data_IF_495576740560
#
_entry.id   IF_495576740560
#
_cell.length_a   1.000
_cell.length_b   1.000
_cell.length_c   1.000
_cell.angle_alpha   90.00
_cell.angle_beta   90.00
_cell.angle_gamma   90.00
#
_symmetry.space_group_name_H-M   'P 1'
#
loop_
_entity.id
_entity.type
_entity.pdbx_description
1 polymer ?
#
# COMPACT_ATOMS: atom_id res chain seq x y z
N UNK A 1 0.51 44.75 -60.95
CA UNK A 1 0.10 45.64 -60.06
C UNK A 1 -0.72 44.96 -58.60
N UNK A 2 0.15 44.58 -57.84
CA UNK A 2 -0.57 44.80 -56.20
C UNK A 2 -1.11 43.44 -56.05
N UNK A 3 -0.96 42.39 -55.17
CA UNK A 3 -0.74 42.36 -53.41
C UNK A 3 -1.71 42.38 -53.34
N UNK A 4 -2.26 41.06 -52.49
CA UNK A 4 -2.34 41.39 -50.97
C UNK A 4 -2.12 39.79 -50.63
N UNK A 5 -1.49 40.05 -49.50
CA UNK A 5 -0.86 38.47 -48.74
C UNK A 5 -2.10 38.86 -47.48
N UNK A 6 -2.53 37.74 -46.78
CA UNK A 6 -3.20 37.50 -45.20
C UNK A 6 -2.65 36.14 -45.07
N UNK A 7 -1.86 35.82 -44.19
CA UNK A 7 -1.32 34.85 -43.03
C UNK A 7 -2.24 33.70 -42.45
N UNK A 8 -2.02 32.58 -43.21
CA UNK A 8 -2.65 31.46 -42.16
C UNK A 8 -1.12 31.47 -40.86
N UNK A 9 -1.62 32.20 -39.83
CA UNK A 9 -1.50 32.03 -38.58
C UNK A 9 -1.93 30.62 -38.20
N UNK A 10 -0.97 29.53 -37.98
CA UNK A 10 -1.01 28.12 -36.91
C UNK A 10 -0.60 28.31 -35.99
N UNK A 11 -1.52 28.22 -34.98
CA UNK A 11 -1.42 28.08 -33.81
C UNK A 11 -2.08 26.95 -33.05
N UNK A 12 -1.10 26.05 -32.15
CA UNK A 12 -1.25 25.27 -31.48
C UNK A 12 -2.34 24.63 -30.29
N UNK A 13 -2.86 23.86 -30.50
CA UNK A 13 -4.06 23.79 -29.37
C UNK A 13 -4.01 22.12 -28.84
N UNK A 14 -2.91 22.27 -28.55
CA UNK A 14 -2.85 20.71 -27.94
C UNK A 14 -3.68 20.58 -26.49
N UNK A 15 -4.77 20.45 -26.52
CA UNK A 15 -5.35 19.96 -25.54
C UNK A 15 -4.84 18.92 -24.86
N UNK A 16 -4.65 18.88 -23.07
CA UNK A 16 -3.83 17.90 -22.41
C UNK A 16 -4.74 16.64 -22.88
N UNK A 17 -3.47 15.74 -23.21
CA UNK A 17 -4.23 14.42 -23.84
C UNK A 17 -5.06 13.42 -22.64
N UNK A 18 -5.80 13.35 -23.26
CA UNK A 18 -6.98 12.42 -22.39
C UNK A 18 -6.01 10.98 -21.80
N UNK A 19 -5.83 11.09 -20.90
CA UNK A 19 -5.30 9.92 -20.20
C UNK A 19 -6.20 8.67 -20.24
N UNK A 20 -5.76 7.65 -21.27
CA UNK A 20 -6.45 6.24 -20.73
C UNK A 20 -6.10 5.73 -19.56
N UNK A 21 -7.84 5.49 -18.69
CA UNK A 21 -7.51 5.17 -17.51
C UNK A 21 -7.66 3.94 -17.27
N UNK A 22 -8.31 3.01 -18.70
CA UNK A 22 -9.25 1.64 -18.47
C UNK A 22 -8.52 0.48 -18.11
N UNK A 23 -7.28 1.28 -17.49
CA UNK A 23 -6.19 -0.25 -17.25
C UNK A 23 -6.03 -0.39 -15.96
N UNK A 24 -7.25 -0.37 -15.15
CA UNK A 24 -6.93 -0.82 -13.51
C UNK A 24 -6.26 -2.20 -13.28
N UNK A 25 -5.36 -2.50 -13.82
CA UNK A 25 -4.81 -4.07 -13.43
C UNK A 25 -3.36 -4.22 -12.95
N UNK A 26 -3.18 -2.73 -12.10
CA UNK A 26 -2.15 -3.20 -11.77
C UNK A 26 -2.19 -3.75 -10.12
N UNK A 27 -2.54 -5.07 -10.63
CA UNK A 27 -2.14 -5.61 -8.84
C UNK A 27 -2.58 -5.15 -7.48
N UNK A 28 -4.25 -4.37 -8.14
CA UNK A 28 -4.73 -3.50 -7.73
C UNK A 28 -4.95 -3.13 -5.98
N UNK A 29 -4.69 -4.13 -5.30
CA UNK A 29 -4.80 -3.49 -3.67
C UNK A 29 -4.24 -3.51 -3.04
N UNK A 30 -2.59 -4.02 -3.05
CA UNK A 30 -1.63 -4.38 -3.02
C UNK A 30 -0.45 -3.40 -2.96
N UNK A 31 -0.82 -2.27 -3.70
CA UNK A 31 0.93 -0.70 -4.46
C UNK A 31 0.33 -0.18 -3.51
N UNK A 32 -0.93 0.56 -3.23
CA UNK A 32 -1.06 1.41 -2.19
C UNK A 32 -2.28 1.53 -1.47
N UNK A 33 -2.39 0.44 -0.46
CA UNK A 33 -3.30 0.24 0.36
C UNK A 33 -3.52 1.06 1.45
N UNK A 34 -4.87 1.93 1.43
CA UNK A 34 -5.29 2.42 2.68
C UNK A 34 -6.38 1.67 3.43
N UNK A 35 -6.09 2.00 4.73
CA UNK A 35 -6.89 0.86 5.94
C UNK A 35 -7.20 2.42 6.87
N UNK A 36 -8.37 2.60 6.51
CA UNK A 36 -9.19 3.40 7.72
C UNK A 36 -9.74 2.87 9.00
N UNK A 37 -9.30 2.69 9.98
CA UNK A 37 -9.91 2.28 11.19
C UNK A 37 -10.45 3.44 11.85
N UNK A 38 -12.03 3.35 11.58
CA UNK A 38 -12.84 4.42 12.10
C UNK A 38 -13.31 3.70 13.48
N UNK A 39 -13.40 4.55 14.18
CA UNK A 39 -13.58 4.01 15.77
C UNK A 39 -15.34 4.77 16.00
N UNK A 40 -15.38 4.00 17.21
CA UNK A 40 -17.53 4.57 17.63
C UNK A 40 -16.67 5.99 18.57
N UNK A 41 -17.54 6.84 18.26
CA UNK A 41 -17.26 8.10 19.07
C UNK A 41 -18.59 8.50 19.45
N UNK A 42 -18.76 9.42 20.51
CA UNK A 42 -19.91 9.84 21.08
C UNK A 42 -20.68 10.67 19.62
N UNK A 43 -22.00 10.14 19.70
CA UNK A 43 -23.20 11.15 18.71
C UNK A 43 -22.73 12.67 18.94
N UNK A 44 -22.31 13.30 19.75
CA UNK A 44 -22.01 14.80 19.55
C UNK A 44 -21.05 15.21 18.76
N UNK A 45 -19.94 13.79 18.46
CA UNK A 45 -18.57 14.07 17.51
C UNK A 45 -18.78 13.66 16.40
N UNK A 46 -19.67 12.76 15.95
CA UNK A 46 -20.37 11.90 14.39
C UNK A 46 -19.90 13.44 13.53
N UNK A 47 -20.47 14.13 13.68
CA UNK A 47 -20.06 15.04 12.37
C UNK A 47 -18.83 15.64 12.33
N UNK A 48 -18.04 16.07 13.53
CA UNK A 48 -17.01 16.52 13.17
C UNK A 48 -15.78 14.88 12.96
N UNK A 49 -16.01 13.72 13.11
CA UNK A 49 -15.43 12.45 12.75
C UNK A 49 -15.25 12.25 10.95
N UNK A 50 -16.88 12.87 10.48
CA UNK A 50 -16.60 12.72 9.47
C UNK A 50 -16.36 13.75 8.33
N UNK A 51 -16.46 14.89 9.04
CA UNK A 51 -15.41 16.12 8.27
C UNK A 51 -13.88 15.67 8.32
N UNK A 52 -13.66 14.87 9.53
CA UNK A 52 -12.50 14.28 9.28
C UNK A 52 -11.94 13.17 8.57
N UNK A 53 -13.04 12.37 8.68
CA UNK A 53 -12.83 11.81 7.30
C UNK A 53 -12.86 11.68 5.58
N UNK A 54 -13.59 13.09 5.77
CA UNK A 54 -13.94 13.59 4.33
C UNK A 54 -12.15 14.25 3.72
N UNK A 55 -11.91 14.89 4.91
CA UNK A 55 -10.84 15.64 4.67
C UNK A 55 -9.02 15.16 4.48
N UNK A 56 -9.06 13.85 4.66
CA UNK A 56 -8.54 12.61 4.78
C UNK A 56 -8.89 12.15 3.12
N UNK A 57 -9.87 11.58 3.09
CA UNK A 57 -9.93 11.03 1.36
C UNK A 57 -9.67 11.86 0.67
N UNK A 58 -10.08 13.43 0.70
CA UNK A 58 -9.48 14.60 -0.25
C UNK A 58 -7.75 14.42 -0.55
N UNK A 59 -7.16 14.49 0.91
CA UNK A 59 -5.94 14.00 0.82
C UNK A 59 -5.23 13.14 0.08
N UNK A 60 -5.84 12.08 0.25
CA UNK A 60 -5.70 10.49 -0.10
C UNK A 60 -5.90 10.61 -1.51
N UNK A 61 -6.81 11.34 -1.94
CA UNK A 61 -7.01 11.38 -3.73
C UNK A 61 -6.23 12.50 -4.15
N UNK A 62 -5.76 13.82 -3.91
CA UNK A 62 -4.54 14.14 -4.31
C UNK A 62 -3.38 13.46 -4.05
N UNK A 63 -3.22 12.90 -2.97
CA UNK A 63 -1.88 12.22 -3.17
C UNK A 63 -2.12 11.20 -4.15
N UNK A 64 -2.91 10.42 -4.54
CA UNK A 64 -2.93 8.94 -5.68
C UNK A 64 -2.85 9.54 -6.60
N UNK A 65 -3.17 11.28 -7.37
CA UNK A 65 -3.45 11.92 -8.24
C UNK A 65 -1.53 12.23 -9.17
N UNK A 66 -1.01 12.69 -8.00
CA UNK A 66 0.24 13.03 -8.18
C UNK A 66 1.12 12.01 -8.02
N UNK A 67 0.67 10.87 -7.43
CA UNK A 67 1.38 9.49 -8.17
C UNK A 67 1.37 8.99 -9.23
N UNK A 68 0.04 8.95 -9.47
CA UNK A 68 0.03 8.15 -10.60
C UNK A 68 0.33 8.92 -12.20
N UNK A 69 0.36 10.43 -11.72
CA UNK A 69 1.06 11.49 -12.63
C UNK A 69 2.11 10.75 -13.03
N UNK A 70 2.85 10.96 -12.08
CA UNK A 70 4.58 10.72 -12.04
C UNK A 70 5.04 9.03 -12.84
N UNK A 71 4.24 8.30 -12.25
CA UNK A 71 4.20 6.71 -13.01
C UNK A 71 4.16 7.39 -14.46
N UNK A 72 3.13 7.59 -14.92
CA UNK A 72 2.07 7.38 -16.10
C UNK A 72 3.83 8.39 -16.98
N UNK A 73 4.22 9.94 -16.37
CA UNK A 73 5.45 10.30 -16.82
C UNK A 73 6.14 9.23 -16.97
N UNK A 74 7.13 8.93 -16.29
CA UNK A 74 8.25 7.73 -16.48
C UNK A 74 7.47 6.68 -17.57
N UNK A 75 6.69 6.03 -17.46
CA UNK A 75 5.96 5.46 -18.59
C UNK A 75 6.52 6.01 -19.79
N UNK A 76 6.09 7.11 -19.70
CA UNK A 76 5.81 7.96 -21.49
C UNK A 76 7.54 8.45 -21.55
N UNK A 77 7.82 8.62 -20.58
CA UNK A 77 9.77 8.57 -20.93
C UNK A 77 10.80 7.16 -21.18
N UNK A 78 9.79 6.08 -20.72
CA UNK A 78 10.86 5.02 -21.20
C UNK A 78 11.46 4.63 -19.91
N UNK A 79 11.43 5.32 -18.82
CA UNK A 79 12.44 4.87 -17.65
C UNK A 79 11.40 3.84 -17.04
N UNK A 80 10.49 3.92 -17.15
CA UNK A 80 9.31 2.82 -16.25
C UNK A 80 9.01 1.87 -17.39
N UNK A 81 8.44 0.72 -17.41
CA UNK A 81 7.99 -0.39 -18.63
C UNK A 81 6.22 0.12 -18.65
N UNK A 82 5.83 -0.38 -19.16
CA UNK A 82 4.32 0.20 -20.08
C UNK A 82 3.64 -1.45 -20.15
N UNK A 83 4.47 -2.25 -20.19
CA UNK A 83 3.88 -3.55 -20.49
C UNK A 83 3.79 -4.19 -19.19
N UNK A 84 2.08 -5.77 -19.44
CA UNK A 84 1.53 -5.84 -18.70
C UNK A 84 2.17 -7.14 -17.66
N UNK A 85 3.38 -7.73 -18.04
CA UNK A 85 3.88 -8.43 -17.17
C UNK A 85 4.35 -8.40 -15.32
N UNK A 86 4.11 -9.33 -14.34
CA UNK A 86 4.10 -8.82 -12.89
C UNK A 86 5.47 -8.66 -12.98
N UNK A 87 6.79 -8.79 -13.44
CA UNK A 87 7.88 -7.75 -13.63
C UNK A 87 8.00 -6.59 -13.29
N UNK A 88 7.10 -5.87 -14.43
CA UNK A 88 6.66 -4.68 -15.01
C UNK A 88 6.02 -3.60 -13.70
N UNK A 89 4.68 -4.38 -13.37
CA UNK A 89 4.08 -3.93 -12.49
C UNK A 89 4.75 -3.98 -10.79
N UNK A 90 5.49 -4.64 -10.58
CA UNK A 90 6.52 -4.54 -9.79
C UNK A 90 7.18 -3.07 -9.53
N UNK A 91 8.03 -3.21 -10.69
CA UNK A 91 8.47 -1.43 -10.78
C UNK A 91 7.76 -0.79 -10.41
N UNK A 92 6.32 -0.41 -11.55
CA UNK A 92 6.00 0.82 -10.89
C UNK A 92 5.62 0.61 -9.60
N UNK A 93 5.27 -0.33 -8.99
CA UNK A 93 4.77 -0.02 -7.52
C UNK A 93 6.07 0.28 -6.62
N UNK A 94 6.97 -0.20 -7.24
CA UNK A 94 7.97 0.32 -5.91
C UNK A 94 8.20 1.80 -6.52
N UNK A 95 8.36 2.10 -7.53
CA UNK A 95 8.51 3.62 -7.88
C UNK A 95 7.18 4.20 -7.27
N UNK A 96 5.43 3.97 -7.00
CA UNK A 96 5.12 4.64 -6.27
C UNK A 96 5.00 5.03 -4.79
N UNK A 97 5.36 3.43 -4.64
CA UNK A 97 6.06 3.93 -3.05
C UNK A 97 7.17 5.29 -2.38
N UNK A 98 7.93 5.02 -3.61
CA UNK A 98 9.04 6.08 -3.48
C UNK A 98 8.16 7.47 -3.99
N UNK A 99 7.70 7.81 -4.51
CA UNK A 99 6.59 9.25 -4.79
C UNK A 99 5.57 9.25 -3.63
N UNK A 100 5.02 8.18 -2.96
CA UNK A 100 4.03 8.56 -1.61
C UNK A 100 5.23 9.40 -0.38
N UNK A 101 6.26 8.28 -0.40
CA UNK A 101 6.97 8.62 0.33
C UNK A 101 8.42 9.73 0.32
N UNK A 102 8.39 10.20 -0.63
CA UNK A 102 8.82 11.66 -0.99
C UNK A 102 7.89 12.86 -0.69
N UNK A 103 6.65 12.55 -1.16
CA UNK A 103 5.26 13.87 -1.14
C UNK A 103 4.86 13.67 0.52
N UNK A 104 5.36 13.03 0.88
CA UNK A 104 4.98 12.78 2.67
C UNK A 104 5.99 13.21 3.62
N UNK A 105 7.57 13.40 2.67
CA UNK A 105 8.63 13.93 3.89
C UNK A 105 8.66 15.50 3.48
N UNK A 106 7.80 15.96 2.21
CA UNK A 106 7.19 17.70 1.82
C UNK A 106 6.28 17.79 1.99
N UNK A 107 5.15 17.43 2.68
CA UNK A 107 4.17 17.82 3.35
C UNK A 107 4.04 18.03 4.51
N UNK A 108 3.69 19.44 4.83
CA UNK A 108 3.95 20.15 6.26
C UNK A 108 2.58 19.86 7.15
N UNK A 109 1.14 18.89 6.31
CA UNK A 109 0.53 18.83 7.40
C UNK A 109 0.64 16.65 8.18
N UNK A 110 2.01 16.65 7.76
CA UNK A 110 2.71 15.06 8.30
C UNK A 110 4.07 15.34 8.47
N UNK A 111 4.17 16.09 9.92
CA UNK A 111 5.29 15.96 10.70
C UNK A 111 5.64 15.08 11.26
N UNK A 112 6.96 14.30 10.56
CA UNK A 112 7.64 13.39 10.71
C UNK A 112 8.15 13.40 12.40
N UNK A 113 7.51 12.19 12.96
CA UNK A 113 7.77 12.06 14.55
C UNK A 113 8.20 10.91 14.79
N UNK A 114 8.44 9.93 14.17
CA UNK A 114 9.36 8.71 14.58
C UNK A 114 9.72 7.59 13.42
N UNK A 115 10.52 7.13 13.65
CA UNK A 115 10.48 6.16 12.24
C UNK A 115 11.47 4.68 12.79
N UNK A 116 10.92 3.46 13.10
CA UNK A 116 11.53 2.15 13.66
C UNK A 116 11.63 1.38 12.42
N UNK A 117 13.10 0.57 12.16
CA UNK A 117 13.17 -0.07 11.50
C UNK A 117 13.20 -1.47 12.47
N UNK A 118 12.67 -2.88 11.66
CA UNK A 118 12.66 -3.80 12.37
C UNK A 118 13.21 -5.15 11.26
N UNK A 119 13.25 -5.91 11.68
CA UNK A 119 13.24 -7.51 11.13
C UNK A 119 12.66 -8.60 11.95
N UNK A 120 11.60 -9.36 11.53
CA UNK A 120 11.41 -10.39 11.58
C UNK A 120 11.70 -11.95 11.38
N UNK A 121 11.86 -12.80 11.20
CA UNK A 121 11.98 -13.95 10.43
C UNK A 121 10.68 -15.24 10.86
N UNK A 122 10.49 -15.93 9.76
CA UNK A 122 9.58 -16.88 9.92
C UNK A 122 9.84 -18.07 8.81
N UNK A 123 9.22 -19.14 9.03
CA UNK A 123 9.51 -20.40 8.23
C UNK A 123 8.09 -21.28 8.60
N UNK A 124 8.11 -21.47 6.71
CA UNK A 124 6.86 -22.24 6.63
C UNK A 124 6.87 -22.79 5.21
N UNK A 125 6.07 -24.18 5.49
CA UNK A 125 6.29 -25.06 3.57
C UNK A 125 6.04 -24.07 2.87
N UNK A 126 6.62 -24.48 1.07
CA UNK A 126 5.89 -23.31 0.12
C UNK A 126 4.48 -23.06 0.09
N UNK A 127 3.41 -24.07 0.41
CA UNK A 127 2.31 -23.57 0.91
C UNK A 127 1.73 -22.77 1.32
N UNK A 128 2.52 -21.94 2.28
CA UNK A 128 1.88 -21.57 3.47
C UNK A 128 2.90 -20.08 3.64
N UNK A 129 4.25 -20.51 2.94
CA UNK A 129 4.69 -18.85 3.43
C UNK A 129 4.43 -17.75 3.08
N UNK A 130 3.69 -17.37 2.12
CA UNK A 130 3.05 -16.40 2.15
C UNK A 130 2.11 -15.73 2.89
N UNK A 131 1.31 -16.61 3.33
CA UNK A 131 0.38 -16.40 4.42
C UNK A 131 1.03 -16.11 5.82
N UNK A 132 2.09 -17.14 6.12
CA UNK A 132 2.59 -16.80 7.47
C UNK A 132 3.36 -15.22 7.23
N UNK A 133 4.21 -14.98 6.27
CA UNK A 133 4.45 -13.56 5.61
C UNK A 133 3.34 -12.39 6.10
N UNK A 134 2.38 -12.37 5.62
CA UNK A 134 1.23 -11.57 6.20
C UNK A 134 0.90 -11.76 7.42
N UNK A 135 0.83 -12.64 8.01
CA UNK A 135 0.51 -12.53 9.56
C UNK A 135 1.56 -12.07 10.37
N UNK A 136 3.38 -12.50 9.72
CA UNK A 136 3.71 -11.86 10.54
C UNK A 136 3.68 -10.22 10.36
N UNK A 137 3.43 -9.68 9.34
CA UNK A 137 3.53 -8.29 8.73
C UNK A 137 2.10 -7.44 9.52
N UNK A 138 0.70 -8.35 9.63
CA UNK A 138 -0.44 -7.80 10.17
C UNK A 138 -0.20 -7.43 12.26
N UNK A 139 0.67 -8.68 12.15
CA UNK A 139 0.84 -8.39 13.95
C UNK A 139 1.94 -7.13 14.47
N UNK A 140 2.97 -7.21 13.19
CA UNK A 140 3.98 -5.61 13.54
C UNK A 140 3.10 -4.73 13.43
N UNK A 141 2.00 -4.68 12.51
CA UNK A 141 1.13 -3.44 11.89
C UNK A 141 -0.02 -3.35 13.18
N UNK A 142 -0.45 -4.28 14.25
CA UNK A 142 -0.95 -4.08 15.56
C UNK A 142 -2.74 -4.47 14.75
N UNK A 143 -3.03 -4.69 13.21
CA UNK A 143 -4.01 -5.00 12.49
C UNK A 143 -4.69 -6.19 12.93
N UNK A 144 -3.61 -7.05 13.53
CA UNK A 144 -4.43 -8.32 14.17
C UNK A 144 -5.20 -8.82 14.81
N UNK A 145 -5.82 -7.71 15.45
CA UNK A 145 -6.72 -7.65 16.73
C UNK A 145 -7.92 -6.92 16.44
N UNK A 146 -8.08 -6.39 14.85
CA UNK A 146 -9.08 -6.02 13.95
C UNK A 146 -10.11 -7.07 13.27
N UNK A 147 -11.50 -7.25 13.84
CA UNK A 147 -12.42 -8.40 13.35
C UNK A 147 -12.26 -8.00 11.83
N UNK A 148 -11.69 -7.73 10.70
CA UNK A 148 -11.17 -6.89 9.51
C UNK A 148 -10.03 -7.46 8.97
N UNK A 149 -9.06 -7.72 9.96
CA UNK A 149 -7.62 -7.90 9.61
C UNK A 149 -7.60 -9.32 8.72
N UNK A 150 -8.86 -9.79 8.31
CA UNK A 150 -8.67 -10.87 7.11
C UNK A 150 -9.14 -9.93 5.61
N UNK A 151 -9.71 -8.98 5.89
CA UNK A 151 -10.35 -8.32 4.56
C UNK A 151 -8.76 -7.62 4.00
N UNK A 152 -7.54 -7.43 5.44
CA UNK A 152 -6.29 -6.92 5.27
C UNK A 152 -5.58 -7.73 4.03
N UNK A 153 -5.61 -9.29 4.76
CA UNK A 153 -5.04 -10.73 4.56
C UNK A 153 -5.33 -10.58 2.73
N UNK A 154 -7.19 -10.17 2.77
CA UNK A 154 -7.30 -10.87 1.39
C UNK A 154 -6.71 -9.87 0.22
N UNK A 155 -6.80 -8.37 0.82
CA UNK A 155 -6.17 -7.44 -0.21
C UNK A 155 -4.72 -7.61 -0.06
N UNK A 156 -3.90 -7.81 0.96
CA UNK A 156 -2.72 -7.91 0.68
C UNK A 156 -2.05 -9.03 -0.10
N UNK A 157 -2.44 -10.29 0.01
CA UNK A 157 -2.72 -11.78 -0.64
C UNK A 157 -2.81 -11.76 -1.48
N UNK A 158 -4.02 -11.04 -2.55
CA UNK A 158 -4.36 -10.82 -4.01
C UNK A 158 -3.01 -10.41 -4.63
N UNK A 159 -1.63 -9.11 -4.15
CA UNK A 159 -1.18 -9.04 -4.96
C UNK A 159 0.35 -9.33 -4.17
N UNK A 160 0.70 -10.17 -3.15
CA UNK A 160 1.89 -10.10 -2.82
C UNK A 160 2.09 -12.31 -3.12
N UNK A 161 3.29 -12.00 -4.07
CA UNK A 161 3.74 -13.81 -4.36
C UNK A 161 4.93 -13.75 -3.98
N UNK A 162 5.13 -14.68 -2.65
CA UNK A 162 6.57 -14.61 -1.88
C UNK A 162 7.98 -15.04 -2.91
N UNK A 163 7.08 -16.19 -3.44
CA UNK A 163 8.22 -17.35 -4.52
C UNK A 163 8.57 -16.62 -5.97
N UNK A 164 8.23 -15.52 -5.87
CA UNK A 164 8.67 -14.52 -6.94
C UNK A 164 9.70 -13.53 -6.24
N UNK A 165 10.73 -13.66 -6.16
CA UNK A 165 11.78 -12.99 -5.59
C UNK A 165 11.49 -11.31 -5.33
N UNK A 166 10.72 -10.72 -4.51
CA UNK A 166 10.32 -9.57 -4.29
C UNK A 166 11.29 -8.42 -3.60
N UNK A 167 12.23 -8.32 -4.22
CA UNK A 167 13.53 -7.28 -3.73
C UNK A 167 12.76 -5.65 -3.93
N UNK A 168 11.56 -6.00 -4.11
CA UNK A 168 10.35 -4.71 -4.18
C UNK A 168 9.80 -4.09 -2.98
N UNK A 169 9.88 -2.89 -2.38
CA UNK A 169 8.97 -3.05 -1.04
C UNK A 169 7.57 -3.04 -1.44
N UNK A 170 7.01 -3.61 -0.29
CA UNK A 170 5.74 -3.53 -0.64
C UNK A 170 5.02 -2.54 0.26
N UNK A 171 3.98 -1.26 0.36
CA UNK A 171 3.79 -0.27 1.28
C UNK A 171 2.12 -0.55 1.51
N UNK A 172 1.98 -0.28 2.73
CA UNK A 172 0.22 0.46 3.15
C UNK A 172 0.10 0.64 4.10
N UNK A 173 -0.87 1.56 4.10
CA UNK A 173 -0.88 2.64 5.14
C UNK A 173 -2.09 2.59 6.02
N UNK A 174 -2.01 2.62 7.29
CA UNK A 174 -3.02 2.51 8.28
C UNK A 174 -3.18 4.05 8.77
N UNK A 175 -4.54 4.40 8.60
CA UNK A 175 -5.12 6.10 9.23
C UNK A 175 -5.94 5.35 10.43
N UNK A 176 -5.31 5.64 11.01
CA UNK A 176 -6.44 5.50 12.73
C UNK A 176 -6.63 7.50 13.04
N UNK A 177 -8.22 6.96 13.43
CA UNK A 177 -8.99 8.19 14.16
C UNK A 177 -9.04 7.73 15.25
N UNK A 178 -9.35 8.68 16.14
CA UNK A 178 -8.92 8.52 17.36
C UNK A 178 -10.40 10.17 17.95
N UNK A 179 -10.78 10.02 19.52
CA UNK A 179 -11.16 11.06 19.97
C UNK A 179 -10.62 11.71 21.02
N UNK A 180 -9.53 12.85 21.20
CA UNK A 180 -8.87 13.35 22.05
C UNK A 180 -9.88 13.75 23.15
N UNK A 181 -10.14 12.92 24.61
CA UNK A 181 -11.18 13.74 25.06
C UNK A 181 -10.68 15.00 26.28
N UNK A 182 -9.12 15.01 25.95
CA UNK A 182 -8.43 16.25 26.98
C UNK A 182 -9.48 17.39 26.07
N UNK A 183 -8.21 17.12 24.99
CA UNK A 183 -8.98 18.84 23.85
C UNK A 183 -10.17 18.74 23.27
N UNK A 184 -11.04 17.59 23.60
CA UNK A 184 -11.98 17.54 22.71
C UNK A 184 -12.46 17.54 21.58
N UNK A 185 -11.08 16.81 20.77
CA UNK A 185 -11.05 17.16 19.21
C UNK A 185 -10.90 15.44 18.49
N UNK A 186 -11.32 15.05 17.36
CA UNK A 186 -11.06 14.14 16.35
C UNK A 186 -9.84 14.34 16.03
N UNK A 187 -8.95 13.37 16.22
CA UNK A 187 -7.31 12.88 15.58
C UNK A 187 -7.12 12.21 14.74
N UNK A 188 -6.25 12.05 13.97
CA UNK A 188 -5.88 11.09 12.81
C UNK A 188 -4.37 11.07 13.31
N UNK A 189 -4.17 9.42 13.20
CA UNK A 189 -2.71 9.21 12.87
C UNK A 189 -2.50 8.43 11.69
N UNK A 190 -1.56 8.59 10.93
CA UNK A 190 -1.50 8.08 9.54
C UNK A 190 0.20 7.34 10.09
N UNK A 191 0.04 5.73 10.37
CA UNK A 191 0.47 4.80 9.56
C UNK A 191 1.17 4.41 8.39
N UNK A 192 2.75 4.56 8.40
CA UNK A 192 3.02 3.37 7.15
C UNK A 192 3.94 2.50 7.68
N UNK A 193 4.04 1.49 6.70
CA UNK A 193 4.00 -0.03 6.92
C UNK A 193 5.02 -0.03 5.42
N UNK A 194 6.06 -0.76 5.51
CA UNK A 194 6.69 -0.33 4.04
C UNK A 194 8.01 -2.19 4.55
N UNK A 195 7.59 -2.84 3.71
CA UNK A 195 7.95 -3.49 4.31
C UNK A 195 8.84 -4.81 2.38
N UNK A 196 10.03 -5.54 2.73
CA UNK A 196 10.47 -6.22 1.98
C UNK A 196 10.75 -7.73 2.34
N UNK A 197 10.77 -8.66 1.86
CA UNK A 197 10.64 -10.31 2.31
C UNK A 197 11.47 -11.04 1.40
N UNK A 198 12.63 -11.64 1.70
CA UNK A 198 13.38 -12.03 1.19
C UNK A 198 13.18 -13.75 2.08
N UNK A 199 13.31 -14.34 0.79
CA UNK A 199 12.51 -15.90 0.27
C UNK A 199 14.15 -16.62 0.19
N UNK A 200 14.25 -17.72 1.89
CA UNK A 200 15.77 -18.54 1.02
C UNK A 200 14.71 -19.68 1.22
N UNK A 201 15.44 -20.27 -0.16
CA UNK A 201 15.09 -22.50 0.29
C UNK A 201 15.92 -22.85 0.82
N UNK A 202 14.90 -23.41 2.26
CA UNK A 202 15.83 -24.53 3.41
C UNK A 202 15.70 -25.98 3.48
N UNK A 203 16.56 -26.73 3.91
CA UNK A 203 16.72 -27.97 3.99
C UNK A 203 16.05 -28.25 5.36
N UNK A 204 14.82 -29.11 5.32
CA UNK A 204 14.33 -29.64 6.53
C UNK A 204 15.59 -29.96 7.04
N UNK A 205 15.56 -30.08 8.79
CA UNK A 205 16.20 -30.54 10.02
C UNK A 205 16.17 -32.00 9.60
N UNK A 206 17.35 -32.86 9.31
CA UNK A 206 17.18 -34.07 8.74
C UNK A 206 16.73 -35.26 10.13
N UNK A 207 15.91 -36.17 9.47
CA UNK A 207 14.79 -36.93 10.60
C UNK A 207 15.80 -37.50 11.58
N UNK A 208 15.64 -37.11 13.14
CA UNK A 208 16.43 -37.56 14.27
C UNK A 208 16.59 -39.17 13.83
N UNK A 209 17.97 -39.79 14.11
CA UNK A 209 18.16 -41.05 13.65
C UNK A 209 17.32 -42.01 14.72
N UNK A 210 15.68 -42.14 14.74
CA UNK A 210 15.20 -42.71 15.30
C UNK A 210 15.90 -43.94 16.28
N UNK A 211 15.92 -43.63 17.61
CA UNK A 211 16.67 -45.20 18.09
C UNK A 211 16.26 -46.46 17.53
N UNK A 212 17.45 -47.53 17.75
CA UNK A 212 16.88 -48.58 17.07
C UNK A 212 15.79 -49.30 17.75
N UNK A 213 14.33 -49.21 17.00
CA UNK A 213 13.16 -50.00 17.65
C UNK A 213 12.70 -50.53 16.77
N UNK A 214 12.95 -51.62 16.51
CA UNK A 214 11.75 -53.13 16.14
C UNK A 214 10.28 -52.46 14.87
N UNK A 215 10.95 -53.22 13.76
CA UNK A 215 9.70 -53.60 13.16
C UNK A 215 8.58 -52.81 12.57
N UNK A 216 8.31 -52.33 11.63
CA UNK A 216 7.08 -52.12 11.04
C UNK A 216 7.23 -51.93 9.92
N UNK A 217 6.96 -52.74 8.97
CA UNK A 217 7.15 -53.04 7.50
C UNK A 217 5.74 -53.09 6.66
N UNK A 218 5.83 -51.06 6.72
CA UNK A 218 4.79 -50.30 6.22
C UNK A 218 5.25 -49.90 4.90
N UNK A 219 5.00 -50.18 3.61
CA UNK A 219 4.81 -49.04 2.71
C UNK A 219 4.74 -47.33 2.68
N UNK A 220 5.74 -46.52 3.74
CA UNK A 220 6.04 -45.15 3.74
C UNK A 220 5.83 -44.99 1.88
N UNK A 221 4.56 -44.54 1.47
CA UNK A 221 5.28 -43.53 0.62
C UNK A 221 5.46 -42.49 0.54
N UNK A 222 6.61 -41.99 0.04
CA UNK A 222 7.52 -41.47 0.52
C UNK A 222 6.68 -39.88 -0.22
N UNK A 223 6.18 -39.03 0.49
CA UNK A 223 5.38 -37.98 0.27
C UNK A 223 6.61 -37.13 0.04
N UNK A 224 6.39 -36.47 -1.19
CA UNK A 224 7.90 -35.33 -1.99
C UNK A 224 8.22 -34.61 -0.38
N UNK A 225 9.23 -34.66 0.28
CA UNK A 225 9.49 -33.58 1.25
C UNK A 225 9.17 -32.12 0.94
N UNK A 226 8.06 -31.57 1.10
CA UNK A 226 7.97 -30.38 0.19
C UNK A 226 9.11 -29.92 0.72
N UNK A 227 9.13 -28.81 0.15
CA UNK A 227 10.05 -26.88 -0.34
C UNK A 227 9.69 -26.38 1.36
N UNK A 228 10.85 -26.13 1.80
CA UNK A 228 10.73 -24.84 3.23
C UNK A 228 11.52 -24.23 3.18
N UNK A 229 10.67 -22.55 3.04
CA UNK A 229 11.41 -22.01 2.81
C UNK A 229 11.47 -20.95 4.09
N UNK A 230 12.80 -20.68 4.37
CA UNK A 230 13.16 -19.32 5.46
C UNK A 230 12.59 -17.75 4.98
N UNK A 231 11.14 -16.92 5.48
CA UNK A 231 11.71 -15.65 5.13
C UNK A 231 11.85 -14.68 5.90
N UNK A 232 12.34 -14.21 5.84
CA UNK A 232 13.31 -12.93 5.97
C UNK A 232 12.43 -11.02 5.71
N UNK A 233 11.87 -10.82 7.09
CA UNK A 233 10.98 -9.84 6.78
C UNK A 233 11.36 -8.29 7.07
N UNK A 234 11.97 -7.71 6.54
CA UNK A 234 12.77 -6.44 6.90
C UNK A 234 11.39 -5.29 6.86
N UNK A 235 10.68 -4.55 7.81
CA UNK A 235 10.11 -3.38 7.75
C UNK A 235 10.14 -2.40 8.31
N UNK A 236 10.01 -0.62 7.91
CA UNK A 236 9.70 0.30 8.23
C UNK A 236 8.59 0.52 9.12
N UNK A 237 8.61 0.62 9.99
CA UNK A 237 7.06 1.66 10.31
C UNK A 237 7.38 2.87 11.03
N UNK A 238 6.68 3.86 10.31
CA UNK A 238 6.67 5.41 10.55
C UNK A 238 5.46 5.43 10.94
N UNK A 239 5.09 6.44 11.99
CA UNK A 239 3.52 6.97 12.83
C UNK A 239 3.55 8.66 12.48
N UNK A 240 2.65 9.23 11.96
CA UNK A 240 2.76 10.56 12.27
C UNK A 240 1.18 10.91 12.58
N UNK A 241 1.03 12.44 12.75
CA UNK A 241 -0.22 13.06 13.41
C UNK A 241 -0.61 13.71 11.83
N UNK A 242 -1.90 13.20 11.34
CA UNK A 242 -2.15 14.44 10.63
C UNK A 242 -2.81 15.60 10.75
N UNK A 243 -2.08 16.87 10.42
CA UNK A 243 -2.91 18.14 11.04
C UNK A 243 -3.41 18.76 10.26
N UNK A 244 -5.11 18.65 10.50
CA UNK A 244 -6.12 18.97 9.55
C UNK A 244 -6.11 20.34 9.78
N UNK A 245 -5.60 20.98 10.27
CA UNK A 245 -5.49 22.83 10.11
C UNK A 245 -4.76 23.41 8.95
N UNK A 246 -3.13 22.88 8.65
CA UNK A 246 -2.58 22.73 7.88
C UNK A 246 -2.93 22.33 6.35
N UNK A 247 -3.63 21.19 6.56
CA UNK A 247 -4.38 20.61 5.36
C UNK A 247 -5.21 21.56 4.95
N UNK A 248 -5.98 21.81 5.41
CA UNK A 248 -7.16 22.46 4.92
C UNK A 248 -6.96 23.93 4.37
N UNK A 249 -5.73 24.67 4.96
CA UNK A 249 -5.37 25.75 4.42
C UNK A 249 -4.71 25.72 3.62
N UNK A 250 -4.21 24.46 3.13
CA UNK A 250 -2.82 24.25 1.98
C UNK A 250 -3.68 23.61 0.78
N UNK A 251 -4.51 22.63 1.22
CA UNK A 251 -5.20 21.91 0.43
C UNK A 251 -5.83 22.47 -1.31
N UNK A 252 -5.31 22.39 -2.26
CA UNK A 252 -5.67 22.44 -3.70
C UNK A 252 -7.12 22.73 -3.77
N UNK A 253 -7.35 24.01 -3.91
CA UNK A 253 -8.80 24.49 -4.03
C UNK A 253 -9.41 23.87 -6.13
N UNK A 254 -8.82 23.38 -6.59
CA UNK A 254 -8.85 22.86 -8.20
C UNK A 254 -9.38 21.51 -7.98
N UNK A 255 -10.35 21.38 -8.52
CA UNK A 255 -10.86 19.70 -8.77
C UNK A 255 -9.73 18.51 -9.47
N UNK A 256 -9.78 19.64 -10.23
CA UNK A 256 -8.51 18.87 -10.94
C UNK A 256 -7.43 18.02 -10.56
N UNK A 257 -6.75 18.51 -9.88
CA UNK A 257 -5.63 18.34 -8.76
C UNK A 257 -5.88 16.50 -8.19
N UNK A 258 -7.23 16.71 -7.67
CA UNK A 258 -7.68 15.09 -7.41
C UNK A 258 -8.82 14.49 -8.29
N UNK A 259 -9.41 14.66 -9.14
CA UNK A 259 -9.66 14.11 -10.06
C UNK A 259 -9.58 12.55 -10.24
N UNK A 260 -8.35 12.40 -10.86
CA UNK A 260 -7.95 10.60 -10.41
C UNK A 260 -7.58 9.96 -9.47
N UNK A 261 -7.62 10.55 -8.80
CA UNK A 261 -7.19 10.40 -7.17
C UNK A 261 -8.83 9.92 -6.33
N UNK A 262 -9.64 10.80 -6.70
CA UNK A 262 -11.11 10.71 -5.81
C UNK A 262 -11.57 9.15 -7.34
N UNK A 263 -11.60 8.69 -8.36
CA UNK A 263 -11.82 8.05 -9.12
C UNK A 263 -11.27 6.61 -8.14
N UNK A 264 -10.02 6.80 -7.91
CA UNK A 264 -9.11 5.79 -7.36
C UNK A 264 -9.06 5.30 -5.67
N UNK A 265 -9.64 6.37 -5.08
CA UNK A 265 -9.44 6.18 -3.61
C UNK A 265 -10.43 4.89 -2.97
N UNK A 266 -11.75 4.63 -3.63
CA UNK A 266 -12.69 4.00 -3.64
C UNK A 266 -12.30 2.34 -3.41
N UNK A 267 -11.00 2.52 -4.91
CA UNK A 267 -10.29 0.76 -5.30
C UNK A 267 -9.34 0.67 -4.32
N UNK A 268 -8.58 1.59 -3.77
CA UNK A 268 -7.41 1.06 -2.94
C UNK A 268 -7.49 1.08 -1.60
N UNK A 269 -9.22 1.70 -1.23
CA UNK A 269 -9.32 1.88 0.38
C UNK A 269 -10.38 0.49 0.89
N UNK A 270 -9.79 -0.01 2.16
CA UNK A 270 -10.30 -0.52 3.22
C UNK A 270 -11.14 0.17 4.57
N UNK A 271 -12.07 0.66 4.77
CA UNK A 271 -12.88 0.77 5.66
C UNK A 271 -12.93 -0.22 6.99
N UNK A 272 -12.24 -0.14 7.87
CA UNK A 272 -12.59 -0.94 9.27
C UNK A 272 -13.28 0.13 9.74
N UNK A 273 -14.91 -0.90 10.60
CA UNK A 273 -15.40 0.15 11.02
C UNK A 273 -14.94 -0.93 12.47
N UNK A 274 -14.60 -0.24 13.79
CA UNK A 274 -14.79 -0.79 15.08
C UNK A 274 -16.40 -1.19 15.22
N UNK A 275 -16.95 -2.14 15.59
CA UNK A 275 -17.86 -3.18 15.81
C UNK A 275 -18.40 -2.17 16.78
N UNK A 276 -20.08 -2.48 17.17
CA UNK A 276 -20.65 -1.69 18.39
C UNK A 276 -20.35 -3.13 19.41
#
# INVERSE_FOLDING_TARGET
>A
MSSNVADSESQPGGGPSEVDYSNTRDLDLANILYVQNIPVVPDTKKNELDACIKSINSWLAWELTRVEKQVENKIKSGELPGDESIASKSKRTAYRSKVVSATRELSPWLPMVSTITKTSTTTAGEDKISLWVLHSILGASGISDSPQALNVVKAMGAGFHALEQTVQPHVFYVIEYGHDTVSDIIVASIKSFIFKVQLTETSAPAPTPAGKGLLSRGKSAVTPQGKLYAAAIEYINTSVNFDFNQWNQAAPQDEASYAVGKQLVPQKQLRLLKDI
#
